data_IF_483762988248
#
_entry.id   IF_483762988248
#
_cell.length_a   1.000
_cell.length_b   1.000
_cell.length_c   1.000
_cell.angle_alpha   90.00
_cell.angle_beta   90.00
_cell.angle_gamma   90.00
#
_symmetry.space_group_name_H-M   'P 1'
#
loop_
_entity.id
_entity.type
_entity.pdbx_description
1 polymer ?
#
# COMPACT_ATOMS: atom_id res chain seq x y z
N UNK A 1 -4.67 63.88 -4.73
CA UNK A 1 -5.31 63.68 -2.97
C UNK A 1 -5.34 62.74 -2.73
N UNK A 2 -5.20 62.06 -1.39
CA UNK A 2 -5.00 61.18 -0.82
C UNK A 2 -6.48 60.38 -0.13
N UNK A 3 -7.11 59.34 0.24
CA UNK A 3 -8.28 59.65 1.34
C UNK A 3 -7.77 59.95 2.80
N UNK A 4 -6.76 59.91 3.19
CA UNK A 4 -6.34 59.53 4.60
C UNK A 4 -4.86 60.19 4.38
N UNK A 5 -4.29 60.20 5.97
CA UNK A 5 -2.75 60.42 6.15
C UNK A 5 -1.65 59.39 5.79
N UNK A 6 -2.64 58.12 5.89
CA UNK A 6 -1.62 56.72 5.77
C UNK A 6 -1.08 56.65 4.14
N UNK A 7 -2.14 57.42 2.91
CA UNK A 7 -1.83 57.52 1.64
C UNK A 7 -2.39 56.60 0.73
N UNK A 8 -2.93 55.28 1.74
CA UNK A 8 -3.67 54.15 1.38
C UNK A 8 -3.97 54.21 0.31
N UNK A 9 -4.62 55.20 -0.56
CA UNK A 9 -5.69 55.38 -1.48
C UNK A 9 -5.76 56.84 -1.97
N UNK A 10 -5.46 56.82 -3.30
CA UNK A 10 -5.17 57.63 -4.27
C UNK A 10 -6.83 58.60 -4.80
N UNK A 11 -7.35 59.13 -4.22
CA UNK A 11 -8.26 59.39 -4.78
C UNK A 11 -8.70 61.27 -6.16
N UNK A 12 -7.10 61.27 -6.67
CA UNK A 12 -7.69 61.90 -7.90
C UNK A 12 -8.19 61.09 -8.92
N UNK A 13 -9.45 61.60 -8.78
CA UNK A 13 -9.88 61.41 -10.08
C UNK A 13 -9.64 61.60 -11.21
N UNK A 14 -9.27 62.88 -11.94
CA UNK A 14 -8.09 64.03 -12.72
C UNK A 14 -6.87 62.72 -13.04
N UNK A 15 -6.32 61.94 -12.42
CA UNK A 15 -4.86 61.39 -12.54
C UNK A 15 -5.44 59.95 -13.45
N UNK A 16 -6.72 59.28 -13.10
CA UNK A 16 -7.07 58.31 -13.39
C UNK A 16 -7.10 58.03 -14.84
N UNK A 17 -7.92 59.07 -15.45
CA UNK A 17 -8.13 58.58 -17.19
C UNK A 17 -6.62 59.02 -17.85
N UNK A 18 -5.90 60.14 -17.04
CA UNK A 18 -4.59 60.19 -17.06
C UNK A 18 -3.51 58.40 -17.79
N UNK A 19 -3.57 57.83 -16.53
CA UNK A 19 -2.81 56.36 -16.32
C UNK A 19 -3.89 55.40 -17.23
N UNK A 20 -4.95 55.62 -17.14
CA UNK A 20 -5.60 54.70 -17.94
C UNK A 20 -5.40 54.87 -19.52
N UNK A 21 -5.40 56.08 -20.20
CA UNK A 21 -4.91 55.90 -21.37
C UNK A 21 -3.63 55.75 -21.79
N UNK A 22 -2.57 56.36 -20.78
CA UNK A 22 -0.87 55.78 -21.22
C UNK A 22 -0.68 54.70 -21.21
N UNK A 23 -1.68 53.79 -19.86
CA UNK A 23 -1.51 52.17 -20.17
C UNK A 23 -1.85 51.62 -21.30
N UNK A 24 -3.38 52.27 -21.44
CA UNK A 24 -3.88 51.63 -22.38
C UNK A 24 -3.53 51.90 -24.11
N UNK A 25 -2.31 52.86 -23.93
CA UNK A 25 -1.67 52.43 -25.99
C UNK A 25 -0.51 52.00 -25.41
N UNK A 26 0.08 51.82 -24.54
CA UNK A 26 1.75 51.37 -24.41
C UNK A 26 1.25 49.88 -24.21
N UNK A 27 0.36 49.58 -23.80
CA UNK A 27 -0.07 48.28 -23.71
C UNK A 27 -0.33 47.48 -24.97
N UNK A 28 -1.24 48.47 -25.69
CA UNK A 28 -1.43 47.93 -27.10
C UNK A 28 -0.49 47.48 -28.08
N UNK A 29 -0.15 48.70 -27.96
CA UNK A 29 1.34 49.03 -28.49
C UNK A 29 1.88 47.62 -28.60
N UNK A 30 2.63 47.21 -27.23
CA UNK A 30 3.56 46.28 -26.56
C UNK A 30 2.71 44.41 -26.77
N UNK A 31 1.24 44.75 -27.03
CA UNK A 31 0.65 43.35 -27.55
C UNK A 31 1.09 43.05 -29.07
N UNK A 32 0.70 44.24 -29.89
CA UNK A 32 0.97 44.12 -31.10
C UNK A 32 2.01 44.04 -31.76
N UNK A 33 3.45 44.27 -31.01
CA UNK A 33 5.08 43.75 -31.21
C UNK A 33 5.45 42.46 -30.66
N UNK A 34 4.38 42.39 -29.50
CA UNK A 34 4.97 41.16 -29.48
C UNK A 34 4.11 39.98 -29.13
N UNK A 35 3.33 39.52 -30.56
CA UNK A 35 2.33 38.14 -30.51
C UNK A 35 2.74 37.15 -29.86
N UNK A 36 3.88 36.49 -29.90
CA UNK A 36 3.70 35.63 -29.16
C UNK A 36 3.68 35.49 -27.70
N UNK A 37 4.35 36.31 -26.86
CA UNK A 37 4.25 36.77 -25.65
C UNK A 37 2.38 37.11 -25.66
N UNK A 38 2.10 37.96 -26.28
CA UNK A 38 0.43 38.21 -25.64
C UNK A 38 0.11 37.17 -25.92
N UNK A 39 -0.20 36.16 -26.93
CA UNK A 39 -0.68 35.20 -26.93
C UNK A 39 -0.45 34.09 -25.45
N UNK A 40 0.59 34.33 -25.15
CA UNK A 40 0.44 33.39 -23.97
C UNK A 40 0.14 34.18 -22.46
N UNK A 41 -0.23 35.02 -22.15
CA UNK A 41 -0.79 36.02 -21.52
C UNK A 41 -2.24 35.93 -21.83
N UNK A 42 -2.60 36.32 -23.27
CA UNK A 42 -4.05 35.81 -23.26
C UNK A 42 -4.49 34.76 -23.07
N UNK A 43 -3.56 33.68 -23.50
CA UNK A 43 -4.36 32.77 -23.27
C UNK A 43 -4.22 32.10 -21.47
N UNK A 44 -3.59 32.94 -20.67
CA UNK A 44 -3.65 32.72 -19.35
C UNK A 44 -5.05 32.93 -18.71
N UNK A 45 -4.95 34.16 -19.41
CA UNK A 45 -6.77 35.36 -18.95
C UNK A 45 -7.59 34.50 -19.38
N UNK A 46 -7.93 33.93 -20.41
CA UNK A 46 -8.86 32.93 -21.11
C UNK A 46 -9.09 31.70 -20.18
N UNK A 47 -7.90 30.74 -19.81
CA UNK A 47 -8.13 29.93 -19.07
C UNK A 47 -8.68 30.21 -17.18
N UNK A 48 -8.10 31.57 -17.13
CA UNK A 48 -8.52 32.06 -15.49
C UNK A 48 -9.92 32.44 -15.86
N UNK A 49 -10.70 32.91 -16.48
CA UNK A 49 -11.60 33.20 -17.09
C UNK A 49 -12.60 31.95 -17.06
N UNK A 50 -12.29 31.32 -18.00
CA UNK A 50 -13.23 30.05 -18.16
C UNK A 50 -13.05 29.37 -16.64
N UNK A 51 -11.95 29.07 -15.54
CA UNK A 51 -12.18 28.83 -14.87
C UNK A 51 -13.31 29.06 -13.64
N UNK A 52 -13.07 31.18 -13.65
CA UNK A 52 -13.63 31.66 -12.49
C UNK A 52 -15.05 31.21 -13.38
N UNK A 53 -15.56 31.23 -14.64
CA UNK A 53 -17.17 31.03 -15.43
C UNK A 53 -17.71 28.94 -14.76
N UNK A 54 -16.87 28.31 -14.69
CA UNK A 54 -16.62 27.21 -14.71
C UNK A 54 -17.35 26.94 -12.76
N UNK A 55 -16.40 27.59 -12.03
CA UNK A 55 -16.79 27.58 -10.70
C UNK A 55 -17.83 28.58 -10.68
N UNK A 56 -18.22 29.42 -10.94
CA UNK A 56 -19.58 30.41 -10.93
C UNK A 56 -20.69 29.15 -11.84
N UNK A 57 -20.55 28.57 -12.84
CA UNK A 57 -21.62 27.32 -12.32
C UNK A 57 -22.03 26.22 -11.91
N UNK A 58 -20.90 26.32 -11.28
CA UNK A 58 -20.97 25.27 -9.89
C UNK A 58 -21.62 25.78 -9.05
N UNK A 59 -21.27 26.80 -8.71
CA UNK A 59 -21.80 27.69 -7.62
C UNK A 59 -22.95 27.95 -7.68
N UNK A 60 -23.59 28.13 -8.55
CA UNK A 60 -24.85 28.61 -9.44
C UNK A 60 -25.69 27.19 -9.54
N UNK A 61 -25.75 26.15 -9.81
CA UNK A 61 -25.69 24.65 -10.00
C UNK A 61 -26.02 24.33 -8.25
N UNK A 62 -25.26 24.55 -7.35
CA UNK A 62 -25.36 24.08 -5.89
C UNK A 62 -26.27 25.35 -5.60
N UNK A 63 -26.41 26.81 -5.56
CA UNK A 63 -27.23 27.36 -5.11
C UNK A 63 -28.47 27.54 -5.69
N UNK A 64 -28.99 27.49 -7.03
CA UNK A 64 -30.20 27.23 -7.18
C UNK A 64 -31.13 26.12 -7.00
N UNK A 65 -30.27 25.46 -5.80
CA UNK A 65 -30.81 24.48 -4.84
C UNK A 65 -31.39 24.73 -3.94
N UNK A 66 -31.27 25.89 -3.49
CA UNK A 66 -30.56 26.71 -2.25
C UNK A 66 -31.54 27.76 -1.41
N UNK A 67 -32.87 27.90 -2.20
CA UNK A 67 -33.88 29.37 -1.42
C UNK A 67 -35.08 28.24 -0.87
N UNK A 68 -35.17 26.98 -1.66
CA UNK A 68 -36.58 25.95 -1.43
C UNK A 68 -36.37 24.97 -1.05
N UNK A 69 -35.35 24.31 -1.48
CA UNK A 69 -34.59 23.03 -1.13
C UNK A 69 -33.69 22.95 -0.15
N UNK A 70 -33.89 22.61 0.97
CA UNK A 70 -33.20 22.08 1.93
C UNK A 70 -32.32 20.74 1.83
N UNK A 71 -32.79 20.00 0.91
CA UNK A 71 -32.74 18.74 0.73
C UNK A 71 -32.33 17.90 -0.72
N UNK A 72 -31.52 18.55 -1.30
CA UNK A 72 -31.29 17.70 -2.66
C UNK A 72 -29.59 17.03 -2.15
N UNK A 73 -29.14 16.05 -1.45
CA UNK A 73 -28.21 16.08 -1.32
C UNK A 73 -27.84 14.80 -2.60
N UNK A 74 -26.74 14.36 -2.82
CA UNK A 74 -26.60 13.76 -3.55
C UNK A 74 -27.68 12.01 -4.02
N UNK A 75 -28.26 12.04 -4.94
CA UNK A 75 -29.17 10.39 -4.70
C UNK A 75 -28.43 9.59 -4.24
N UNK A 76 -27.17 9.23 -4.56
CA UNK A 76 -26.28 8.17 -4.13
C UNK A 76 -25.91 8.12 -2.45
N UNK A 77 -25.47 9.02 -2.46
CA UNK A 77 -25.17 9.54 -0.56
C UNK A 77 -26.38 8.74 0.15
N UNK A 78 -26.01 7.70 1.08
CA UNK A 78 -27.09 7.36 2.13
C UNK A 78 -26.43 8.14 3.27
N UNK A 79 -26.60 8.97 3.06
CA UNK A 79 -26.45 9.81 4.85
C UNK A 79 -26.93 9.56 6.17
N UNK A 80 -26.35 9.74 7.85
CA UNK A 80 -26.53 9.21 8.59
C UNK A 80 -27.54 10.39 9.57
N UNK A 81 -27.84 10.45 10.43
CA UNK A 81 -28.49 11.17 11.10
C UNK A 81 -28.41 12.06 12.20
N UNK A 82 -26.81 11.79 12.61
CA UNK A 82 -26.15 12.59 13.53
C UNK A 82 -25.61 13.77 12.02
N UNK A 83 -25.73 15.09 13.19
CA UNK A 83 -25.71 16.77 12.67
C UNK A 83 -24.73 17.41 12.73
N UNK A 84 -23.86 17.17 14.24
CA UNK A 84 -22.54 17.20 14.24
C UNK A 84 -21.06 16.29 13.74
N UNK A 85 -20.43 17.25 13.14
CA UNK A 85 -19.76 16.74 12.10
C UNK A 85 -18.27 16.22 12.83
N UNK A 86 -18.18 16.40 13.94
CA UNK A 86 -17.35 15.56 14.85
C UNK A 86 -17.20 14.07 15.47
N UNK A 87 -18.36 13.92 14.90
CA UNK A 87 -19.32 12.80 15.26
C UNK A 87 -19.71 11.80 14.07
N UNK A 88 -19.97 12.21 12.65
CA UNK A 88 -20.55 11.93 11.76
C UNK A 88 -19.28 11.66 10.94
N UNK A 89 -19.37 10.46 10.11
CA UNK A 89 -18.65 9.72 9.19
C UNK A 89 -18.96 9.50 7.99
N UNK A 90 -17.90 9.82 7.04
CA UNK A 90 -18.17 9.42 5.59
C UNK A 90 -17.45 8.54 5.04
N UNK A 91 -17.83 7.33 4.24
CA UNK A 91 -17.37 6.19 3.72
C UNK A 91 -17.40 6.53 2.34
N UNK A 92 -16.41 6.89 1.54
CA UNK A 92 -16.16 6.86 0.32
C UNK A 92 -15.99 5.71 -0.32
N UNK A 93 -16.42 4.51 -1.39
CA UNK A 93 -16.65 2.97 -1.34
C UNK A 93 -16.52 3.20 -2.83
N UNK A 94 -15.73 1.65 -3.29
CA UNK A 94 -15.84 1.71 -4.80
C UNK A 94 -16.39 0.92 -5.38
N UNK A 95 -17.43 1.32 -6.03
CA UNK A 95 -18.91 0.38 -7.12
C UNK A 95 -19.87 0.45 -5.99
N UNK A 96 -20.68 0.88 -6.74
CA UNK A 96 -22.15 0.33 -6.18
C UNK A 96 -22.49 -1.16 -5.45
N UNK A 97 -21.41 -2.16 -5.79
CA UNK A 97 -22.09 -3.64 -5.25
C UNK A 97 -21.50 -3.15 -3.74
N UNK A 98 -19.89 -2.84 -3.30
CA UNK A 98 -19.79 -2.59 -1.75
C UNK A 98 -20.18 -1.79 -1.57
N UNK A 99 -20.83 -0.66 -1.67
CA UNK A 99 -20.94 0.78 -1.80
C UNK A 99 -23.06 -0.02 -1.27
N UNK A 100 -23.58 -0.86 -1.69
CA UNK A 100 -25.02 -1.74 -1.52
C UNK A 100 -24.83 -2.46 0.05
N UNK A 101 -23.77 -3.33 0.29
CA UNK A 101 -23.44 -4.11 1.02
C UNK A 101 -22.95 -2.90 2.42
N UNK A 102 -22.14 -2.21 1.99
CA UNK A 102 -21.87 -0.97 3.38
C UNK A 102 -22.87 -0.52 3.75
N UNK A 103 -23.76 0.16 2.76
CA UNK A 103 -25.33 0.84 3.37
C UNK A 103 -26.25 0.21 3.90
N UNK A 104 -26.08 -1.40 4.05
CA UNK A 104 -26.65 -2.27 4.49
C UNK A 104 -26.11 -2.49 5.72
N UNK A 105 -25.39 -2.40 6.10
CA UNK A 105 -23.99 -2.67 7.10
C UNK A 105 -23.95 -1.77 8.13
N UNK A 106 -24.01 -0.07 7.47
CA UNK A 106 -23.69 0.91 8.67
C UNK A 106 -24.42 0.95 9.67
N UNK A 107 -24.08 2.03 10.44
CA UNK A 107 -24.72 2.27 11.61
C UNK A 107 -24.74 3.87 11.14
N UNK A 108 -26.66 3.56 11.01
CA UNK A 108 -27.34 4.71 10.27
C UNK A 108 -27.48 6.37 10.98
N UNK A 109 -27.02 6.11 12.60
CA UNK A 109 -26.63 6.98 13.51
C UNK A 109 -25.88 7.82 12.81
N UNK A 110 -24.02 7.61 12.63
CA UNK A 110 -23.32 8.50 12.49
C UNK A 110 -22.81 8.03 11.25
N UNK A 111 -22.89 7.50 10.68
CA UNK A 111 -21.94 6.43 9.21
C UNK A 111 -22.95 6.93 8.27
N UNK A 112 -21.85 7.76 7.21
CA UNK A 112 -22.57 8.09 5.70
C UNK A 112 -21.85 6.98 4.80
N UNK A 113 -22.52 6.85 3.81
CA UNK A 113 -21.54 5.75 2.51
C UNK A 113 -22.23 6.71 1.23
N UNK A 114 -20.86 6.78 0.35
CA UNK A 114 -21.06 7.33 -1.00
C UNK A 114 -20.09 6.50 -1.71
N UNK A 115 -20.97 5.71 -2.35
CA UNK A 115 -20.52 4.84 -3.64
C UNK A 115 -20.16 5.64 -5.09
N UNK A 116 -18.46 5.48 -5.44
CA UNK A 116 -17.99 5.64 -6.78
C UNK A 116 -18.03 5.24 -8.04
N UNK A 117 -18.96 5.27 -9.00
CA UNK A 117 -18.86 4.96 -9.72
C UNK A 117 -17.60 4.72 -11.09
N UNK A 118 -16.90 3.66 -11.56
CA UNK A 118 -15.94 4.03 -12.23
C UNK A 118 -14.70 4.62 -12.13
N UNK A 119 -13.51 4.68 -12.72
CA UNK A 119 -12.21 5.69 -12.04
C UNK A 119 -12.70 6.83 -12.69
N UNK A 120 -11.90 7.54 -11.32
CA UNK A 120 -12.15 9.03 -11.28
C UNK A 120 -11.70 9.73 -12.51
N UNK A 121 -12.28 10.93 -12.60
CA UNK A 121 -11.32 11.61 -13.58
C UNK A 121 -9.88 12.60 -13.05
N UNK A 122 -8.84 11.72 -13.70
CA UNK A 122 -7.56 12.54 -13.19
C UNK A 122 -7.44 13.84 -13.06
N UNK A 123 -7.24 14.83 -11.96
CA UNK A 123 -7.89 16.03 -12.09
C UNK A 123 -6.70 16.60 -11.96
N UNK A 124 -5.16 15.92 -11.77
CA UNK A 124 -3.62 16.57 -12.00
C UNK A 124 -3.92 16.37 -13.35
N UNK A 125 -4.25 15.87 -14.48
CA UNK A 125 -3.72 16.27 -15.28
C UNK A 125 -5.43 17.12 -16.46
N UNK A 126 -6.51 17.06 -15.59
CA UNK A 126 -7.49 17.63 -16.04
C UNK A 126 -7.72 19.12 -16.05
N UNK A 127 -8.10 19.83 -16.56
CA UNK A 127 -8.13 21.23 -16.20
C UNK A 127 -9.52 21.39 -15.97
N UNK A 128 -9.54 22.42 -14.68
CA UNK A 128 -10.31 22.92 -13.60
C UNK A 128 -11.84 22.43 -14.20
N UNK A 129 -12.58 23.08 -15.39
CA UNK A 129 -13.42 22.86 -15.91
C UNK A 129 -13.96 21.51 -16.01
N UNK A 130 -13.25 20.67 -16.51
CA UNK A 130 -13.82 19.52 -16.72
C UNK A 130 -13.65 18.85 -15.50
N UNK A 131 -12.72 18.83 -14.67
CA UNK A 131 -13.23 17.81 -13.16
C UNK A 131 -14.53 18.73 -12.70
N UNK A 132 -14.98 19.43 -13.16
CA UNK A 132 -16.42 20.52 -12.51
C UNK A 132 -17.46 19.84 -13.08
N UNK A 133 -17.37 19.35 -14.21
CA UNK A 133 -18.01 18.60 -15.17
C UNK A 133 -18.48 16.95 -15.05
N UNK A 134 -17.34 16.54 -13.70
CA UNK A 134 -17.56 15.07 -13.81
C UNK A 134 -18.45 14.89 -12.36
N UNK A 135 -19.46 14.04 -12.54
CA UNK A 135 -20.65 13.98 -11.97
C UNK A 135 -20.08 13.57 -10.37
N UNK A 136 -19.01 12.19 -10.79
CA UNK A 136 -18.54 11.83 -9.22
C UNK A 136 -18.26 12.95 -8.73
N UNK A 137 -17.17 13.83 -8.93
CA UNK A 137 -16.72 14.78 -8.29
C UNK A 137 -17.43 15.31 -7.87
N UNK A 138 -18.42 16.35 -8.34
CA UNK A 138 -19.93 17.10 -8.12
C UNK A 138 -20.56 16.51 -6.86
N UNK A 139 -20.70 15.47 -7.09
CA UNK A 139 -21.54 14.37 -6.10
C UNK A 139 -20.27 14.43 -4.53
N UNK A 140 -19.42 14.37 -4.60
CA UNK A 140 -18.82 13.96 -3.57
C UNK A 140 -18.30 15.64 -2.80
N UNK A 141 -18.18 16.55 -3.96
CA UNK A 141 -18.23 17.91 -3.35
C UNK A 141 -19.08 17.95 -2.36
N UNK A 142 -20.54 17.97 -3.32
CA UNK A 142 -21.99 18.12 -2.40
C UNK A 142 -22.32 17.59 -1.37
N UNK A 143 -21.56 16.41 -1.16
CA UNK A 143 -21.51 14.98 -0.03
C UNK A 143 -20.83 15.63 1.27
N UNK A 144 -19.53 16.70 1.16
CA UNK A 144 -18.56 17.25 1.73
C UNK A 144 -19.58 18.34 2.19
N UNK A 145 -19.93 18.87 1.18
CA UNK A 145 -20.40 20.39 1.86
C UNK A 145 -19.89 21.90 1.87
N UNK A 146 -18.21 21.52 1.78
CA UNK A 146 -17.01 22.52 1.90
C UNK A 146 -17.25 23.65 0.70
N UNK A 147 -17.91 23.11 -0.46
CA UNK A 147 -17.80 23.54 -1.70
C UNK A 147 -16.19 23.36 -2.41
N UNK A 148 -15.48 24.26 -3.65
CA UNK A 148 -14.37 23.40 -4.28
C UNK A 148 -13.92 24.65 -4.45
N UNK A 149 -12.33 25.01 -4.98
CA UNK A 149 -11.11 25.89 -5.08
C UNK A 149 -10.99 26.79 -4.38
N UNK A 150 -10.00 27.69 -4.53
CA UNK A 150 -9.38 28.40 -3.34
C UNK A 150 -10.22 29.72 -3.09
N UNK A 151 -11.34 29.73 -3.97
CA UNK A 151 -11.92 31.33 -3.61
C UNK A 151 -13.48 30.75 -2.81
N UNK A 152 -13.73 29.81 -2.42
CA UNK A 152 -15.01 28.77 -2.65
C UNK A 152 -14.97 27.98 -1.47
N UNK A 153 -14.07 27.37 -1.46
CA UNK A 153 -14.01 26.02 -0.19
C UNK A 153 -13.71 27.02 0.79
N UNK A 154 -14.71 25.92 1.83
CA UNK A 154 -14.72 26.74 3.19
C UNK A 154 -14.53 25.18 4.38
N UNK A 155 -13.70 24.95 5.00
CA UNK A 155 -13.55 23.87 5.85
C UNK A 155 -14.72 23.91 7.04
N UNK A 156 -15.35 24.89 7.50
CA UNK A 156 -16.46 25.07 8.60
C UNK A 156 -17.68 24.42 8.08
N UNK A 157 -17.71 24.51 6.84
CA UNK A 157 -18.91 23.65 6.34
C UNK A 157 -18.53 22.19 5.92
N UNK A 158 -17.92 21.62 6.40
CA UNK A 158 -17.47 20.13 6.41
C UNK A 158 -18.40 19.39 7.47
N UNK A 159 -19.12 18.76 6.57
CA UNK A 159 -20.36 17.70 7.34
C UNK A 159 -20.13 16.32 8.08
N UNK A 160 -18.74 16.01 7.59
CA UNK A 160 -17.85 14.85 8.38
C UNK A 160 -16.64 15.21 8.72
N UNK A 161 -16.25 14.83 10.23
CA UNK A 161 -14.73 15.21 10.41
C UNK A 161 -13.80 14.19 10.00
N UNK A 162 -14.31 13.25 9.68
CA UNK A 162 -14.32 11.59 9.39
C UNK A 162 -14.10 11.29 7.91
N UNK A 163 -13.42 11.68 7.16
CA UNK A 163 -13.91 10.50 6.29
C UNK A 163 -13.04 9.61 5.84
N UNK A 164 -13.26 8.39 5.36
CA UNK A 164 -12.59 7.46 4.76
C UNK A 164 -12.69 6.95 3.63
N UNK A 165 -11.85 6.63 3.12
CA UNK A 165 -11.30 6.10 1.70
C UNK A 165 -11.24 4.33 1.88
N UNK A 166 -12.71 3.96 1.40
CA UNK A 166 -12.36 2.29 1.46
C UNK A 166 -12.82 1.93 -0.12
N UNK A 167 -11.47 1.28 -0.30
CA UNK A 167 -11.00 1.04 -1.91
C UNK A 167 -10.71 -0.36 -1.60
N UNK A 168 -11.01 -1.53 -3.06
CA UNK A 168 -10.65 -2.88 -2.78
C UNK A 168 -8.98 -2.95 -2.26
N UNK A 169 -7.76 -3.97 -2.03
CA UNK A 169 -7.05 -3.87 -1.85
C UNK A 169 -6.35 -4.46 -3.53
N UNK A 170 -6.85 -4.64 -4.51
CA UNK A 170 -6.34 -4.92 -6.06
C UNK A 170 -6.12 -3.31 -6.47
N UNK A 171 -5.18 -3.55 -7.70
CA UNK A 171 -4.40 -2.89 -8.61
C UNK A 171 -5.30 -1.38 -9.03
N UNK A 172 -7.04 -1.73 -9.22
CA UNK A 172 -7.93 -0.89 -9.62
C UNK A 172 -8.20 -0.02 -8.29
N UNK A 173 -8.39 -0.77 -7.08
CA UNK A 173 -8.59 0.07 -5.72
C UNK A 173 -7.92 1.04 -5.30
N UNK A 174 -5.80 0.71 -5.56
CA UNK A 174 -4.93 1.00 -5.09
C UNK A 174 -4.95 2.73 -6.10
N UNK A 175 -5.58 2.31 -7.73
CA UNK A 175 -5.67 3.25 -8.75
C UNK A 175 -6.69 4.16 -8.44
N UNK A 176 -7.52 3.63 -8.12
CA UNK A 176 -9.16 4.63 -7.35
C UNK A 176 -8.60 5.91 -6.20
N UNK A 177 -8.23 4.88 -5.55
CA UNK A 177 -7.29 5.43 -4.11
C UNK A 177 -6.53 6.85 -4.41
N UNK A 178 -5.54 6.26 -5.50
CA UNK A 178 -4.27 7.24 -5.65
C UNK A 178 -5.25 8.71 -6.39
N UNK A 179 -6.19 8.20 -7.29
CA UNK A 179 -7.10 9.53 -7.74
C UNK A 179 -7.40 10.62 -6.95
N UNK A 180 -8.56 9.85 -5.94
CA UNK A 180 -8.78 9.67 -4.41
C UNK A 180 -7.78 11.21 -3.98
N UNK A 181 -6.47 10.50 -3.39
CA UNK A 181 -5.59 11.11 -2.44
C UNK A 181 -5.32 12.69 -2.95
N UNK A 182 -5.04 12.46 -5.06
CA UNK A 182 -4.70 13.29 -5.63
C UNK A 182 -5.81 14.85 -5.46
N UNK A 183 -6.88 13.88 -5.60
CA UNK A 183 -7.87 15.21 -5.44
C UNK A 183 -7.86 15.97 -4.23
N UNK A 184 -7.72 15.12 -3.26
CA UNK A 184 -8.21 16.06 -1.91
C UNK A 184 -7.05 16.93 -1.30
N UNK A 185 -5.96 15.99 -1.82
CA UNK A 185 -4.81 17.01 -1.76
C UNK A 185 -4.75 18.46 -2.54
N UNK A 186 -4.79 17.78 -3.97
CA UNK A 186 -4.56 19.21 -4.99
C UNK A 186 -5.90 20.38 -4.45
N UNK A 187 -7.49 19.87 -3.99
CA UNK A 187 -8.74 20.63 -3.81
C UNK A 187 -8.59 20.89 -2.79
N UNK A 188 -8.72 20.10 -1.42
CA UNK A 188 -9.04 20.25 -0.12
C UNK A 188 -7.85 19.78 0.75
N UNK A 189 -6.65 20.78 0.75
CA UNK A 189 -5.48 20.29 1.45
C UNK A 189 -5.99 20.24 3.05
N UNK A 190 -6.83 21.52 3.30
CA UNK A 190 -7.04 21.72 4.83
C UNK A 190 -7.78 20.81 5.55
N UNK A 191 -8.46 19.56 4.50
CA UNK A 191 -9.28 18.27 5.33
C UNK A 191 -7.98 17.02 5.41
N UNK A 192 -6.78 17.47 4.97
CA UNK A 192 -5.69 16.28 5.04
C UNK A 192 -5.13 17.24 6.47
N UNK A 193 -4.58 18.54 6.44
CA UNK A 193 -4.02 19.20 7.33
C UNK A 193 -4.57 19.19 8.94
N UNK A 194 -5.69 19.34 8.65
CA UNK A 194 -7.10 18.59 9.65
C UNK A 194 -7.07 17.56 10.61
N UNK A 195 -6.21 16.39 9.99
CA UNK A 195 -6.57 14.64 10.32
C UNK A 195 -7.61 14.79 9.53
N UNK A 196 -8.78 15.27 9.20
CA UNK A 196 -9.67 14.26 8.69
C UNK A 196 -9.66 13.08 7.73
N UNK A 197 -8.91 13.07 6.54
CA UNK A 197 -8.93 11.94 5.65
C UNK A 197 -8.28 10.93 6.05
N UNK A 198 -9.01 9.62 6.25
CA UNK A 198 -8.57 8.24 6.47
C UNK A 198 -8.97 7.30 5.25
N UNK A 199 -7.98 5.84 5.20
CA UNK A 199 -7.74 5.13 4.79
C UNK A 199 -8.38 3.84 5.25
N UNK A 200 -9.39 3.21 4.98
CA UNK A 200 -9.99 1.94 5.80
C UNK A 200 -8.54 1.12 5.31
N UNK A 201 -8.44 -0.06 6.29
CA UNK A 201 -7.67 -1.44 6.01
C UNK A 201 -8.49 -2.13 6.00
N UNK A 202 -9.53 -2.88 4.92
CA UNK A 202 -10.38 -4.02 5.41
C UNK A 202 -9.38 -5.51 5.12
N UNK A 203 -9.35 -6.14 6.06
CA UNK A 203 -8.69 -7.68 6.36
C UNK A 203 -8.64 -8.41 4.85
N UNK A 204 -7.35 -8.82 4.66
CA UNK A 204 -7.34 -9.44 3.51
C UNK A 204 -7.49 -10.81 4.07
N UNK A 205 -7.41 -11.75 5.02
CA UNK A 205 -7.97 -13.10 4.85
C UNK A 205 -9.32 -13.28 6.59
N UNK A 206 -9.73 -14.54 6.48
CA UNK A 206 -10.80 -14.69 7.33
C UNK A 206 -10.65 -16.22 7.74
N UNK A 207 -10.44 -16.34 8.79
CA UNK A 207 -9.63 -17.33 10.01
C UNK A 207 -10.89 -18.09 10.85
N UNK A 208 -11.47 -19.13 10.65
CA UNK A 208 -12.00 -19.66 11.39
C UNK A 208 -12.15 -20.94 11.69
N UNK A 209 -12.10 -20.83 13.75
CA UNK A 209 -12.41 -22.40 14.07
C UNK A 209 -13.51 -22.77 14.83
N UNK A 210 -13.98 -23.50 14.02
CA UNK A 210 -15.63 -23.83 15.00
C UNK A 210 -15.92 -22.50 14.97
N UNK A 211 -16.48 -21.84 16.38
CA UNK A 211 -17.15 -20.95 16.41
C UNK A 211 -16.36 -19.71 16.66
N UNK A 212 -15.13 -20.03 16.26
CA UNK A 212 -14.33 -18.93 16.59
C UNK A 212 -14.10 -18.21 15.14
N UNK A 213 -14.18 -16.72 15.36
CA UNK A 213 -14.13 -16.26 13.75
C UNK A 213 -12.78 -14.81 14.10
N UNK A 214 -11.83 -14.61 13.69
CA UNK A 214 -10.77 -14.15 13.50
C UNK A 214 -10.31 -13.47 12.12
N UNK A 215 -10.45 -11.98 12.20
CA UNK A 215 -10.23 -10.94 10.54
C UNK A 215 -8.50 -10.95 10.78
N UNK A 216 -7.85 -11.00 9.45
CA UNK A 216 -6.25 -11.20 9.78
C UNK A 216 -6.24 -9.97 8.34
N UNK A 217 -5.56 -9.14 9.09
CA UNK A 217 -5.29 -7.31 8.04
C UNK A 217 -4.53 -7.97 6.52
N UNK A 218 -3.07 -8.34 6.61
CA UNK A 218 -2.38 -9.14 5.54
C UNK A 218 -1.45 -10.49 5.73
N UNK A 219 -0.82 -10.95 4.69
CA UNK A 219 -0.04 -12.07 4.87
C UNK A 219 1.00 -12.21 5.95
N UNK A 220 1.44 -11.16 6.72
CA UNK A 220 2.74 -11.10 7.66
C UNK A 220 2.16 -11.75 9.12
N UNK A 221 0.81 -11.12 9.33
CA UNK A 221 -0.40 -11.23 10.23
C UNK A 221 -1.07 -13.19 10.12
N UNK A 222 -1.15 -12.99 9.15
CA UNK A 222 -1.37 -14.48 8.76
C UNK A 222 -0.45 -15.74 9.03
N UNK A 223 1.03 -15.53 8.68
CA UNK A 223 2.21 -16.28 8.53
C UNK A 223 2.09 -16.12 9.94
N UNK A 224 2.21 -15.14 10.95
CA UNK A 224 2.87 -15.06 12.45
C UNK A 224 1.71 -15.48 12.93
N UNK A 225 0.35 -15.85 12.69
CA UNK A 225 -1.09 -16.13 13.58
C UNK A 225 -0.62 -17.77 13.48
N UNK A 226 -0.66 -18.53 12.05
CA UNK A 226 0.10 -19.69 11.52
C UNK A 226 1.03 -20.10 12.31
N UNK A 227 1.85 -19.59 12.82
CA UNK A 227 2.94 -20.08 13.42
C UNK A 227 2.80 -19.73 15.05
N UNK A 228 2.21 -19.18 15.33
CA UNK A 228 1.12 -19.32 16.72
C UNK A 228 0.45 -20.63 16.84
N UNK A 229 -0.12 -20.57 16.39
CA UNK A 229 -1.11 -21.90 16.37
C UNK A 229 -0.76 -23.42 15.84
N UNK A 230 0.47 -23.23 14.84
CA UNK A 230 1.07 -24.21 14.26
C UNK A 230 2.50 -25.00 15.84
N UNK A 231 2.89 -23.87 16.80
CA UNK A 231 3.67 -24.11 17.61
C UNK A 231 3.02 -25.16 18.87
N UNK A 232 1.84 -24.73 18.88
CA UNK A 232 1.23 -24.98 19.62
C UNK A 232 0.88 -26.62 19.88
N UNK A 233 1.69 -27.03 21.48
CA UNK A 233 1.91 -28.68 21.67
C UNK A 233 3.00 -29.23 20.85
N UNK A 234 3.75 -28.41 20.03
CA UNK A 234 5.07 -28.76 19.12
C UNK A 234 6.39 -28.94 20.05
N UNK A 235 6.70 -29.55 19.76
CA UNK A 235 8.77 -29.56 20.07
C UNK A 235 9.46 -29.33 18.88
N UNK A 236 10.49 -29.22 19.08
CA UNK A 236 11.54 -29.24 18.03
C UNK A 236 13.13 -29.30 18.72
N UNK A 237 13.70 -31.09 18.96
CA UNK A 237 14.54 -31.13 19.29
C UNK A 237 15.52 -31.16 18.51
N UNK A 238 16.55 -30.12 18.26
CA UNK A 238 17.78 -29.67 17.55
C UNK A 238 19.32 -31.04 17.49
N UNK A 239 19.62 -30.67 17.07
CA UNK A 239 21.00 -31.50 16.60
C UNK A 239 21.59 -31.76 18.11
N UNK A 240 21.64 -30.72 18.62
CA UNK A 240 22.47 -30.51 19.84
C UNK A 240 21.85 -31.99 21.18
N UNK A 241 20.58 -31.93 20.76
CA UNK A 241 19.98 -32.92 21.92
C UNK A 241 19.02 -31.50 22.75
N UNK A 242 18.71 -30.62 22.31
CA UNK A 242 18.23 -29.21 23.13
C UNK A 242 16.86 -29.66 22.42
N UNK A 243 15.97 -29.56 23.27
CA UNK A 243 14.57 -29.35 22.88
C UNK A 243 13.98 -28.08 23.40
N UNK A 244 13.37 -27.45 22.17
CA UNK A 244 12.77 -26.07 22.18
C UNK A 244 11.26 -26.23 21.63
N UNK A 245 10.52 -25.35 22.53
CA UNK A 245 8.83 -25.24 22.31
C UNK A 245 8.34 -23.84 22.87
N UNK A 246 6.91 -23.87 22.54
CA UNK A 246 6.57 -22.90 23.45
C UNK A 246 6.96 -21.17 22.50
N UNK A 247 7.25 -20.05 23.15
CA UNK A 247 7.65 -18.94 22.62
C UNK A 247 8.99 -19.22 21.72
N UNK A 248 10.05 -19.86 22.50
CA UNK A 248 11.24 -20.19 21.35
C UNK A 248 10.95 -20.79 20.37
N UNK A 249 9.74 -21.96 20.38
CA UNK A 249 9.74 -22.24 19.09
C UNK A 249 9.36 -21.39 17.66
N UNK A 250 8.31 -20.46 18.63
CA UNK A 250 7.44 -19.42 17.88
C UNK A 250 8.77 -18.42 17.16
N UNK A 251 9.86 -18.04 18.30
CA UNK A 251 10.83 -17.68 17.36
C UNK A 251 11.40 -17.91 16.33
N UNK A 252 11.98 -19.79 16.76
CA UNK A 252 12.72 -20.14 15.12
C UNK A 252 12.14 -20.46 14.38
N UNK A 253 10.41 -19.92 14.35
CA UNK A 253 9.59 -20.29 12.96
C UNK A 253 9.55 -19.20 12.45
N UNK A 254 9.73 -17.71 12.97
CA UNK A 254 9.84 -16.11 12.84
C UNK A 254 10.84 -16.23 11.95
N UNK A 255 12.41 -16.82 12.44
CA UNK A 255 13.27 -16.62 12.01
C UNK A 255 14.04 -17.45 10.98
N UNK A 256 13.31 -18.47 10.75
CA UNK A 256 12.58 -19.47 9.16
C UNK A 256 12.07 -18.63 8.59
N UNK A 257 10.99 -17.85 8.75
CA UNK A 257 10.13 -16.82 7.90
C UNK A 257 10.95 -16.02 7.26
N UNK A 258 11.61 -15.50 8.02
CA UNK A 258 12.84 -14.07 7.79
C UNK A 258 13.91 -14.84 6.54
N UNK A 259 14.34 -16.17 7.17
CA UNK A 259 15.22 -16.64 6.23
C UNK A 259 14.44 -17.07 4.77
N UNK A 260 13.54 -17.91 4.73
CA UNK A 260 12.62 -18.09 3.49
C UNK A 260 12.09 -17.24 2.60
N UNK A 261 11.58 -16.07 3.20
CA UNK A 261 12.02 -14.57 2.32
C UNK A 261 13.06 -14.03 1.82
N UNK A 262 14.13 -14.32 2.14
CA UNK A 262 15.27 -14.12 1.59
C UNK A 262 15.69 -15.20 0.18
N UNK A 263 15.77 -16.17 0.84
CA UNK A 263 15.73 -17.24 -0.24
C UNK A 263 14.99 -17.25 -1.49
N UNK A 264 13.70 -17.11 -1.41
CA UNK A 264 12.72 -16.64 -2.21
C UNK A 264 13.19 -16.06 -3.27
N UNK A 265 13.22 -14.62 -2.78
CA UNK A 265 13.97 -13.98 -4.06
C UNK A 265 15.55 -14.13 -4.72
N UNK A 266 16.13 -15.24 -4.09
CA UNK A 266 17.46 -15.49 -4.77
C UNK A 266 16.68 -17.00 -5.71
N UNK A 267 15.69 -17.63 -5.46
CA UNK A 267 14.93 -18.57 -6.20
C UNK A 267 15.35 -18.49 -7.80
N UNK A 268 15.49 -17.45 -8.48
CA UNK A 268 15.40 -17.26 -9.79
C UNK A 268 17.01 -18.02 -10.02
N UNK A 269 17.79 -17.64 -9.54
CA UNK A 269 19.31 -18.05 -9.81
C UNK A 269 20.03 -19.61 -9.34
N UNK A 270 19.00 -20.16 -8.12
CA UNK A 270 19.24 -21.55 -7.73
C UNK A 270 18.50 -22.03 -7.02
N UNK A 271 18.19 -23.22 -6.87
CA UNK A 271 17.48 -24.56 -6.08
C UNK A 271 17.01 -23.74 -4.90
N UNK A 272 16.03 -24.15 -4.01
CA UNK A 272 16.22 -23.60 -2.68
C UNK A 272 16.51 -23.90 -1.90
N UNK A 273 16.53 -25.59 -2.14
CA UNK A 273 17.18 -26.08 -1.15
C UNK A 273 19.26 -26.29 -1.48
N UNK A 274 19.81 -26.02 -2.64
CA UNK A 274 20.69 -25.55 -2.73
C UNK A 274 21.19 -24.26 -1.79
N UNK A 275 20.17 -23.41 -1.73
CA UNK A 275 20.02 -21.87 -1.01
C UNK A 275 20.60 -22.60 0.16
N UNK A 276 19.50 -22.69 0.68
CA UNK A 276 19.15 -23.12 2.09
C UNK A 276 20.94 -23.98 2.63
N UNK A 277 21.53 -24.93 1.82
CA UNK A 277 21.87 -25.72 2.74
C UNK A 277 23.60 -25.22 2.18
N UNK A 278 23.56 -24.33 1.19
CA UNK A 278 24.89 -23.23 1.30
C UNK A 278 24.85 -22.42 2.15
N UNK A 279 23.95 -21.83 2.92
CA UNK A 279 23.29 -21.10 4.17
C UNK A 279 23.63 -21.36 5.53
N UNK A 280 23.34 -22.62 5.25
CA UNK A 280 23.13 -23.89 6.95
C UNK A 280 24.74 -23.94 7.12
N UNK A 281 25.63 -24.05 5.80
CA UNK A 281 27.08 -24.46 6.29
C UNK A 281 27.63 -23.30 5.81
N UNK A 282 27.70 -22.11 6.12
CA UNK A 282 28.12 -20.81 5.78
C UNK A 282 28.95 -20.58 4.26
N UNK A 283 28.57 -21.16 3.33
CA UNK A 283 28.96 -20.82 2.27
C UNK A 283 29.20 -19.90 1.34
N UNK A 284 27.92 -19.18 1.79
CA UNK A 284 27.62 -17.21 1.29
C UNK A 284 28.47 -16.65 1.67
N UNK A 285 29.52 -16.81 3.06
CA UNK A 285 30.08 -15.80 3.25
C UNK A 285 31.20 -15.48 2.68
N UNK A 286 31.81 -13.81 2.62
CA UNK A 286 32.73 -13.76 2.43
C UNK A 286 34.37 -14.41 2.57
N UNK A 287 34.44 -14.85 3.50
CA UNK A 287 35.99 -15.88 4.05
C UNK A 287 35.49 -17.87 3.57
N UNK A 288 34.00 -17.77 3.06
CA UNK A 288 34.04 -19.39 2.74
C UNK A 288 34.93 -19.70 1.95
N UNK A 289 35.37 -20.63 2.02
CA UNK A 289 36.27 -21.49 1.24
C UNK A 289 36.01 -23.07 0.52
N UNK A 290 36.61 -23.99 0.59
CA UNK A 290 36.41 -25.25 0.39
C UNK A 290 35.95 -26.04 1.26
N UNK A 291 35.73 -25.77 2.62
CA UNK A 291 35.56 -26.59 3.77
C UNK A 291 33.88 -26.04 3.78
N UNK A 292 33.98 -24.86 3.76
CA UNK A 292 31.99 -24.85 3.53
C UNK A 292 31.57 -25.10 1.97
N UNK A 293 32.20 -25.23 1.10
CA UNK A 293 31.67 -26.02 0.15
C UNK A 293 31.29 -27.31 0.05
N UNK A 294 32.37 -28.31 0.44
CA UNK A 294 32.54 -29.39 1.01
C UNK A 294 31.63 -30.20 1.87
N UNK A 295 31.30 -28.78 3.09
CA UNK A 295 29.89 -29.30 4.12
C UNK A 295 28.97 -29.19 3.29
N UNK A 296 28.41 -27.96 2.66
CA UNK A 296 26.97 -27.60 1.80
C UNK A 296 26.56 -29.19 1.01
N UNK A 297 27.83 -29.65 0.37
CA UNK A 297 27.63 -31.14 -0.41
C UNK A 297 27.61 -32.26 0.54
N UNK A 298 28.13 -32.22 0.93
CA UNK A 298 27.40 -33.35 2.03
C UNK A 298 26.09 -33.08 2.59
N UNK A 299 25.31 -31.82 3.36
CA UNK A 299 24.37 -31.49 3.39
C UNK A 299 23.16 -31.73 2.40
N UNK A 300 23.73 -31.79 1.19
CA UNK A 300 22.82 -32.09 -0.26
C UNK A 300 22.39 -33.38 -0.35
N UNK A 301 23.72 -33.99 -0.02
CA UNK A 301 23.55 -35.94 0.28
C UNK A 301 22.50 -36.00 0.91
N UNK A 302 22.23 -35.39 2.09
CA UNK A 302 21.56 -35.67 3.66
C UNK A 302 20.11 -35.63 2.99
N UNK A 303 19.93 -34.71 2.25
CA UNK A 303 18.53 -34.59 1.86
C UNK A 303 18.07 -35.06 0.31
N UNK A 304 19.08 -35.92 -0.56
CA UNK A 304 19.01 -36.23 -1.83
C UNK A 304 17.90 -37.47 -1.66
N UNK A 305 17.46 -37.97 -2.63
CA UNK A 305 16.36 -38.82 -2.74
C UNK A 305 17.43 -40.47 -2.96
N UNK A 306 16.96 -41.36 -2.66
CA UNK A 306 18.24 -42.71 -2.78
C UNK A 306 18.35 -42.73 -4.35
N UNK A 307 19.57 -42.82 -4.76
CA UNK A 307 20.26 -42.44 -5.87
C UNK A 307 20.89 -41.69 -6.38
N UNK A 308 20.33 -40.23 -5.78
CA UNK A 308 20.76 -39.37 -6.23
C UNK A 308 22.11 -38.43 -5.44
N UNK A 309 22.76 -38.87 -4.73
CA UNK A 309 23.83 -38.54 -3.44
C UNK A 309 24.67 -38.34 -4.72
N UNK A 310 26.12 -37.86 -3.94
CA UNK A 310 27.27 -37.57 -4.55
C UNK A 310 27.33 -36.24 -4.69
N UNK A 311 26.69 -35.21 -4.17
CA UNK A 311 27.37 -33.83 -4.75
C UNK A 311 28.63 -33.30 -4.08
N UNK A 312 29.25 -32.39 -5.14
CA UNK A 312 30.66 -32.08 -4.49
C UNK A 312 30.38 -30.03 -5.03
N UNK A 313 31.12 -30.03 -3.80
CA UNK A 313 31.16 -28.30 -3.43
C UNK A 313 32.61 -27.66 -4.08
N UNK A 314 32.34 -26.86 -4.67
CA UNK A 314 34.25 -26.41 -4.61
C UNK A 314 34.03 -25.36 -5.29
N UNK A 315 35.49 -23.99 -4.88
CA UNK A 315 35.15 -22.92 -5.81
C UNK A 315 36.22 -23.11 -7.08
N UNK A 316 35.60 -22.27 -8.07
CA UNK A 316 36.61 -22.15 -9.32
C UNK A 316 37.12 -20.68 -9.26
N UNK A 317 38.32 -20.98 -10.02
CA UNK A 317 39.57 -20.13 -10.08
C UNK A 317 38.80 -18.84 -10.59
N UNK A 318 37.61 -18.38 -11.03
CA UNK A 318 36.93 -17.24 -11.17
C UNK A 318 36.15 -16.97 -9.42
N UNK A 319 36.10 -17.61 -8.60
CA UNK A 319 35.65 -17.36 -7.28
C UNK A 319 34.21 -17.80 -7.19
N UNK A 320 33.52 -18.04 -8.56
CA UNK A 320 32.02 -18.98 -8.40
C UNK A 320 32.48 -20.37 -7.66
N UNK A 321 30.78 -20.41 -7.41
CA UNK A 321 30.53 -21.54 -5.72
C UNK A 321 30.24 -22.25 -7.22
N UNK A 322 30.60 -23.95 -7.28
CA UNK A 322 29.86 -24.93 -7.88
C UNK A 322 29.24 -25.93 -6.97
N UNK A 323 28.05 -26.25 -6.96
CA UNK A 323 27.49 -27.27 -6.58
C UNK A 323 27.34 -28.49 -7.59
N UNK A 324 28.03 -29.64 -7.93
CA UNK A 324 27.47 -30.50 -8.56
C UNK A 324 27.42 -31.90 -8.14
N UNK A 325 26.50 -32.65 -8.95
CA UNK A 325 26.15 -34.64 -8.99
C UNK A 325 26.35 -34.95 -9.95
N UNK A 326 26.27 -36.45 -10.27
CA UNK A 326 25.80 -37.15 -11.13
C UNK A 326 24.86 -38.16 -10.55
N UNK A 327 24.00 -37.98 -11.77
CA UNK A 327 22.52 -38.74 -11.59
C UNK A 327 22.58 -39.62 -12.99
N UNK A 328 22.10 -40.59 -12.69
CA UNK A 328 21.68 -41.93 -13.97
C UNK A 328 22.67 -41.33 -15.36
N UNK A 329 24.12 -40.76 -14.99
CA UNK A 329 24.75 -40.50 -16.31
C UNK A 329 24.16 -38.67 -17.06
N UNK A 330 23.77 -38.45 -15.73
CA UNK A 330 23.28 -36.95 -15.83
C UNK A 330 23.70 -35.84 -15.24
N UNK A 331 24.98 -35.33 -15.32
CA UNK A 331 25.55 -34.17 -14.68
C UNK A 331 24.40 -33.19 -14.35
N UNK A 332 23.95 -32.47 -12.53
CA UNK A 332 23.31 -31.60 -12.30
C UNK A 332 24.15 -30.73 -11.62
N UNK A 333 24.16 -29.82 -12.04
CA UNK A 333 25.18 -28.78 -11.91
C UNK A 333 24.49 -27.34 -11.76
N UNK A 334 25.22 -26.89 -10.19
CA UNK A 334 24.42 -25.24 -9.90
C UNK A 334 26.10 -24.83 -9.90
N UNK A 335 26.20 -23.23 -10.75
CA UNK A 335 26.83 -22.22 -10.58
C UNK A 335 26.54 -21.01 -10.15
N UNK A 336 26.88 -20.68 -8.86
CA UNK A 336 27.08 -19.34 -8.18
C UNK A 336 28.38 -18.67 -8.42
N UNK A 337 27.97 -17.41 -9.36
CA UNK A 337 28.87 -16.69 -9.56
C UNK A 337 29.61 -15.70 -8.60
N UNK A 338 30.66 -15.03 -8.68
CA UNK A 338 30.59 -14.08 -7.00
C UNK A 338 29.95 -12.85 -6.77
N UNK A 339 29.10 -12.24 -8.00
CA UNK A 339 27.66 -11.17 -7.82
C UNK A 339 26.83 -12.10 -6.61
N UNK A 340 27.06 -13.14 -6.69
CA UNK A 340 25.04 -13.54 -6.36
C UNK A 340 26.08 -13.83 -4.78
N UNK A 341 27.28 -14.15 -4.25
CA UNK A 341 27.80 -14.06 -3.13
C UNK A 341 27.86 -12.32 -2.39
N UNK A 342 27.98 -11.66 -2.98
CA UNK A 342 27.97 -10.07 -2.77
C UNK A 342 26.77 -9.62 -2.85
N UNK A 343 25.70 -10.22 -3.26
CA UNK A 343 24.42 -9.63 -3.07
C UNK A 343 24.29 -9.21 -1.87
N UNK A 344 22.87 -8.10 -1.89
CA UNK A 344 22.43 -7.84 -0.42
C UNK A 344 21.81 -9.35 0.41
N UNK A 345 20.80 -9.86 -0.40
CA UNK A 345 20.13 -11.14 0.19
C UNK A 345 21.29 -12.01 0.34
N UNK A 346 22.25 -12.22 -0.27
CA UNK A 346 22.97 -13.47 0.43
C UNK A 346 24.00 -12.93 1.50
N UNK A 347 24.48 -11.94 1.65
CA UNK A 347 25.14 -11.02 2.82
C UNK A 347 24.03 -11.48 4.03
N UNK A 348 22.39 -10.67 3.84
CA UNK A 348 21.14 -10.70 4.31
C UNK A 348 21.44 -12.90 5.21
N UNK A 349 21.30 -13.38 4.29
CA UNK A 349 21.49 -14.79 4.40
C UNK A 349 22.90 -15.60 5.54
N UNK A 350 24.13 -15.05 5.02
CA UNK A 350 24.89 -15.40 5.89
C UNK A 350 24.99 -14.79 6.91
N UNK A 351 24.03 -13.56 7.93
CA UNK A 351 24.29 -12.68 8.82
C UNK A 351 23.40 -13.70 10.13
N UNK A 352 22.68 -14.38 9.25
CA UNK A 352 21.38 -16.36 9.77
C UNK A 352 22.51 -17.57 9.36
N UNK A 353 23.25 -17.24 9.37
CA UNK A 353 23.97 -18.52 9.06
C UNK A 353 24.50 -19.26 10.51
N UNK A 354 24.62 -18.45 11.43
CA UNK A 354 25.27 -19.15 12.79
C UNK A 354 24.31 -19.92 13.55
N UNK A 355 22.86 -18.71 13.33
CA UNK A 355 21.40 -19.10 13.90
C UNK A 355 20.80 -20.40 13.17
N UNK A 356 21.26 -20.60 11.88
CA UNK A 356 20.42 -21.37 11.11
C UNK A 356 21.45 -22.72 10.75
N UNK A 357 22.72 -22.33 11.56
CA UNK A 357 23.70 -23.83 11.68
C UNK A 357 23.34 -24.53 12.62
N UNK A 358 22.47 -23.45 14.20
CA UNK A 358 22.86 -23.84 15.43
C UNK A 358 21.07 -24.74 15.23
N UNK A 359 20.18 -24.03 14.46
CA UNK A 359 19.10 -25.52 14.25
C UNK A 359 18.98 -26.14 13.11
N UNK A 360 19.66 -26.50 12.78
CA UNK A 360 19.86 -27.40 11.22
C UNK A 360 21.12 -27.94 10.86
N UNK A 361 22.36 -27.37 11.69
CA UNK A 361 23.46 -28.47 11.24
C UNK A 361 23.23 -29.91 11.71
N UNK A 362 22.78 -30.13 12.50
CA UNK A 362 22.24 -31.73 12.16
C UNK A 362 20.63 -31.67 11.57
N UNK A 363 19.79 -32.57 11.38
CA UNK A 363 18.94 -33.00 11.17
C UNK A 363 17.95 -32.75 12.56
N UNK A 364 16.69 -31.54 12.62
CA UNK A 364 16.27 -31.65 14.06
C UNK A 364 14.92 -32.33 14.09
N UNK A 365 14.33 -32.52 14.96
CA UNK A 365 13.25 -33.74 15.45
C UNK A 365 11.80 -32.66 15.56
N UNK A 366 11.02 -32.43 14.68
CA UNK A 366 9.71 -32.08 14.54
C UNK A 366 8.89 -32.80 15.26
N UNK A 367 8.63 -32.84 16.36
CA UNK A 367 7.12 -33.68 17.20
C UNK A 367 5.68 -32.48 17.22
N UNK A 368 4.58 -33.35 17.06
CA UNK A 368 3.50 -32.18 17.93
C UNK A 368 2.65 -33.71 18.41
N UNK A 369 2.00 -32.96 19.63
CA UNK A 369 1.28 -34.28 20.30
C UNK A 369 2.26 -35.51 20.20
N UNK A 370 1.42 -36.55 19.87
CA UNK A 370 1.41 -37.94 19.70
C UNK A 370 1.43 -38.38 18.26
N UNK A 371 2.14 -37.49 17.17
CA UNK A 371 2.42 -37.48 16.37
C UNK A 371 3.94 -38.48 15.98
N UNK A 372 4.16 -38.85 15.08
CA UNK A 372 5.42 -39.42 14.95
C UNK A 372 6.62 -38.58 14.11
N UNK A 373 7.38 -38.47 15.28
CA UNK A 373 8.49 -37.74 14.84
C UNK A 373 9.32 -37.07 13.64
N UNK A 374 9.27 -35.97 12.96
CA UNK A 374 9.34 -35.83 11.39
C UNK A 374 11.17 -34.99 11.33
N UNK A 375 11.93 -35.46 10.84
CA UNK A 375 13.33 -35.29 10.79
C UNK A 375 12.96 -33.49 9.63
N UNK A 376 13.69 -32.61 10.46
CA UNK A 376 13.42 -30.92 9.76
C UNK A 376 15.04 -30.69 9.40
N UNK A 377 16.04 -30.54 7.65
CA UNK A 377 16.53 -30.50 7.58
C UNK A 377 16.93 -28.79 7.22
N UNK A 378 15.86 -27.56 6.88
CA UNK A 378 16.21 -26.31 6.79
C UNK A 378 15.22 -25.80 7.64
N UNK A 379 15.16 -24.35 6.80
CA UNK A 379 14.26 -23.43 7.67
C UNK A 379 12.60 -23.77 6.62
N UNK A 380 12.64 -24.16 5.28
CA UNK A 380 11.28 -24.39 4.40
C UNK A 380 10.58 -25.35 5.02
N UNK A 381 10.91 -26.53 5.81
CA UNK A 381 10.46 -28.10 6.13
C UNK A 381 9.98 -27.21 7.45
N UNK A 382 10.71 -26.98 7.94
CA UNK A 382 9.80 -26.28 9.42
C UNK A 382 8.77 -25.17 9.09
N UNK A 383 8.90 -24.35 8.30
CA UNK A 383 7.38 -23.60 7.91
C UNK A 383 6.97 -24.31 7.44
N UNK A 384 7.00 -25.37 6.23
CA UNK A 384 5.83 -26.22 5.95
C UNK A 384 5.15 -27.18 6.93
N UNK A 385 5.80 -27.60 7.57
CA UNK A 385 4.99 -28.54 9.18
C UNK A 385 4.25 -27.46 10.01
N UNK A 386 4.73 -26.74 10.60
CA UNK A 386 4.42 -25.46 11.67
C UNK A 386 2.80 -25.30 10.67
N UNK A 387 3.20 -24.50 9.25
CA UNK A 387 2.18 -24.15 8.72
C UNK A 387 0.89 -25.19 8.26
N UNK A 388 1.51 -26.40 7.92
CA UNK A 388 0.17 -27.37 7.65
C UNK A 388 -0.64 -27.76 9.09
N UNK A 389 0.41 -27.48 10.43
CA UNK A 389 -0.11 -27.72 11.69
C UNK A 389 -1.27 -26.62 12.17
N UNK A 390 -0.49 -25.27 11.50
CA UNK A 390 -1.50 -23.98 11.94
C UNK A 390 -3.05 -23.72 11.34
N UNK A 391 -2.77 -24.50 10.05
CA UNK A 391 -3.93 -24.65 8.97
C UNK A 391 -5.08 -26.27 9.24
N UNK A 392 -4.35 -27.14 10.23
CA UNK A 392 -5.02 -27.98 10.83
C UNK A 392 -6.11 -27.63 11.45
N UNK A 393 -7.71 -28.13 10.87
CA UNK A 393 -9.14 -27.57 11.79
C UNK A 393 -9.18 -26.03 11.37
N UNK A 394 -8.62 -25.52 10.50
CA UNK A 394 -9.03 -23.87 10.38
C UNK A 394 -9.76 -23.94 8.84
N UNK A 395 -10.70 -23.24 8.46
CA UNK A 395 -10.95 -22.70 7.19
C UNK A 395 -10.42 -21.31 6.96
N UNK A 396 -9.73 -21.00 5.84
CA UNK A 396 -9.12 -19.91 5.66
C UNK A 396 -10.03 -19.59 4.74
N UNK A 397 -10.17 -17.73 4.25
CA UNK A 397 -10.55 -17.55 3.36
C UNK A 397 -10.24 -15.86 2.68
N UNK A 398 -9.93 -15.94 1.61
CA UNK A 398 -9.03 -15.03 1.55
C UNK A 398 -9.93 -13.34 0.67
N UNK A 399 -10.21 -13.01 0.97
CA UNK A 399 -10.69 -11.52 0.21
C UNK A 399 -9.69 -10.96 -1.11
N UNK A 400 -10.86 -10.50 -2.24
CA UNK A 400 -10.55 -10.08 -2.85
C UNK A 400 -10.72 -8.71 -3.54
N UNK A 401 -12.26 -8.64 -2.80
CA UNK A 401 -12.23 -7.57 -2.82
C UNK A 401 -13.64 -6.59 -1.97
N UNK A 402 -14.61 -5.58 -1.23
CA UNK A 402 -15.25 -5.55 -0.06
C UNK A 402 -16.40 -5.78 -0.93
N UNK A 403 -16.62 -6.38 -2.31
CA UNK A 403 -17.96 -6.83 -2.75
C UNK A 403 -18.34 -8.07 -2.30
N UNK A 404 -17.17 -9.07 -2.08
CA UNK A 404 -16.67 -10.09 -1.40
C UNK A 404 -17.34 -10.90 0.25
N UNK A 405 -17.59 -9.32 0.33
CA UNK A 405 -17.96 -9.33 2.34
C UNK A 405 -19.54 -9.25 1.98
N UNK A 406 -19.85 -10.36 2.89
CA UNK A 406 -21.66 -9.56 2.90
C UNK A 406 -21.51 -8.70 4.36
N UNK A 407 -22.99 -7.94 4.19
CA UNK A 407 -23.10 -7.01 5.41
C UNK A 407 -23.06 -7.55 6.63
N UNK A 408 -22.78 -8.43 7.78
CA UNK A 408 -22.63 -8.82 8.76
C UNK A 408 -20.65 -8.27 8.72
N UNK A 409 -20.07 -9.21 8.02
CA UNK A 409 -18.79 -9.08 7.79
C UNK A 409 -18.17 -7.97 7.55
N UNK A 410 -18.76 -6.74 6.90
CA UNK A 410 -18.18 -5.21 6.30
C UNK A 410 -18.10 -4.48 7.48
N UNK A 411 -19.34 -4.93 8.46
CA UNK A 411 -19.95 -4.15 10.08
C UNK A 411 -18.50 -4.67 10.95
N UNK A 412 -18.53 -5.89 11.18
CA UNK A 412 -17.65 -6.96 12.35
C UNK A 412 -15.82 -6.50 11.67
N UNK A 413 -15.70 -5.68 10.51
CA UNK A 413 -14.57 -5.28 10.29
C UNK A 413 -13.90 -3.81 9.69
N UNK A 414 -14.01 -3.54 8.88
CA UNK A 414 -13.87 -2.35 8.30
C UNK A 414 -14.97 -0.81 8.80
N UNK A 415 -16.10 -1.21 9.14
CA UNK A 415 -17.61 -0.51 9.66
C UNK A 415 -17.20 -0.54 11.69
N UNK A 416 -16.88 -1.18 11.96
CA UNK A 416 -17.25 -0.96 13.34
C UNK A 416 -16.25 -0.04 14.11
N UNK A 417 -16.75 0.57 14.70
CA UNK A 417 -15.61 1.32 15.62
C UNK A 417 -14.57 0.75 16.37
N UNK A 418 -15.12 -0.46 16.88
CA UNK A 418 -14.36 -1.11 18.25
C UNK A 418 -13.45 -1.92 17.29
N UNK A 419 -13.49 -2.32 15.79
CA UNK A 419 -12.60 -3.64 15.65
C UNK A 419 -12.14 -3.08 13.96
N UNK A 420 -12.40 -1.81 13.17
CA UNK A 420 -11.74 -1.26 12.08
C UNK A 420 -10.16 -1.20 12.65
N UNK A 421 -9.21 -1.01 11.48
CA UNK A 421 -8.19 -0.15 11.35
C UNK A 421 -8.07 0.40 10.53
N UNK A 422 -7.89 1.78 10.66
CA UNK A 422 -7.64 2.83 9.92
C UNK A 422 -6.66 3.74 9.64
N UNK A 423 -5.87 4.08 8.85
CA UNK A 423 -4.66 4.89 8.56
C UNK A 423 -4.90 6.60 8.28
N UNK A 424 -4.85 7.27 9.29
CA UNK A 424 -4.97 8.89 8.94
C UNK A 424 -3.97 9.32 8.50
N UNK A 425 -4.39 9.94 7.36
CA UNK A 425 -3.31 10.82 6.33
C UNK A 425 -2.82 12.13 7.06
N UNK A 426 -1.63 12.10 7.12
CA UNK A 426 -0.97 13.68 7.16
C UNK A 426 0.22 14.16 6.80
N UNK A 427 0.26 15.25 6.50
CA UNK A 427 1.12 16.51 5.64
C UNK A 427 2.54 16.20 6.11
N UNK A 428 3.79 15.51 6.03
CA UNK A 428 4.76 16.26 6.84
C UNK A 428 6.16 17.49 6.22
N UNK A 429 5.62 17.22 5.01
CA UNK A 429 6.28 18.61 4.13
C UNK A 429 5.71 18.57 2.80
N UNK A 430 5.19 19.98 2.19
CA UNK A 430 4.58 20.09 1.04
C UNK A 430 5.34 19.79 -0.30
N UNK A 431 6.73 19.65 -0.45
CA UNK A 431 7.56 19.83 -1.48
C UNK A 431 8.14 18.68 -1.70
N UNK A 432 8.17 17.94 -0.72
CA UNK A 432 8.37 16.12 -1.30
C UNK A 432 7.15 15.19 -2.09
N UNK A 433 6.06 15.67 -1.55
CA UNK A 433 4.48 14.92 -1.91
C UNK A 433 4.23 15.29 -3.60
N UNK A 434 5.09 16.43 -4.02
CA UNK A 434 4.58 16.95 -5.41
C UNK A 434 5.10 15.74 -6.50
N UNK A 435 6.26 16.15 -6.40
CA UNK A 435 7.36 15.01 -7.23
C UNK A 435 6.91 13.36 -7.23
N UNK A 436 6.64 13.44 -6.54
CA UNK A 436 6.22 11.53 -6.05
C UNK A 436 4.84 11.27 -6.89
N UNK A 437 3.60 12.43 -6.72
CA UNK A 437 2.58 12.41 -7.36
C UNK A 437 2.62 12.45 -9.04
N UNK A 438 3.42 13.88 -9.38
CA UNK A 438 4.25 13.79 -10.93
C UNK A 438 4.49 12.62 -11.22
N UNK A 439 5.09 11.59 -10.53
CA UNK A 439 6.02 10.62 -11.10
C UNK A 439 4.76 9.66 -11.10
N UNK A 440 3.85 9.02 -10.08
CA UNK A 440 3.05 8.29 -10.64
C UNK A 440 1.87 8.31 -11.02
N UNK A 441 1.75 9.46 -11.96
CA UNK A 441 0.31 10.34 -12.06
C UNK A 441 1.02 10.89 -13.63
N UNK A 442 2.10 10.77 -14.04
CA UNK A 442 2.99 11.46 -15.20
C UNK A 442 2.59 10.52 -16.52
N UNK A 443 2.91 10.61 -17.71
CA UNK A 443 2.22 9.88 -19.16
C UNK A 443 3.41 8.69 -18.90
N UNK A 444 4.16 8.70 -18.57
CA UNK A 444 5.20 7.42 -19.06
C UNK A 444 4.58 6.19 -17.95
N UNK A 445 4.06 5.26 -18.52
CA UNK A 445 3.80 3.86 -17.37
C UNK A 445 4.95 3.14 -17.08
N UNK A 446 5.91 3.11 -17.69
CA UNK A 446 7.52 2.40 -17.19
C UNK A 446 7.53 2.97 -15.83
N UNK A 447 8.32 4.07 -15.85
CA UNK A 447 8.55 4.43 -13.95
C UNK A 447 7.72 4.09 -13.31
N UNK A 448 5.98 4.90 -13.47
CA UNK A 448 5.00 4.12 -12.49
C UNK A 448 5.14 2.92 -12.07
N UNK A 449 5.16 2.05 -13.25
CA UNK A 449 5.18 0.37 -12.94
C UNK A 449 6.54 0.27 -12.23
N UNK A 450 7.20 0.50 -12.50
CA UNK A 450 8.58 0.34 -11.46
C UNK A 450 8.75 1.10 -9.90
N UNK A 451 8.23 2.14 -10.24
CA UNK A 451 7.89 2.54 -8.78
C UNK A 451 7.06 1.91 -7.63
N UNK A 452 5.82 1.68 -8.46
CA UNK A 452 4.48 0.02 -7.85
C UNK A 452 5.73 -1.10 -7.65
N UNK A 453 6.24 -1.26 -8.64
CA UNK A 453 6.97 -2.53 -8.17
C UNK A 453 8.04 -2.60 -7.24
N UNK A 454 8.48 -1.43 -7.55
CA UNK A 454 9.56 -1.71 -6.36
C UNK A 454 9.45 -1.29 -4.85
N UNK A 455 8.75 -0.19 -4.87
CA UNK A 455 7.68 0.48 -3.36
C UNK A 455 7.11 -0.51 -2.96
N UNK A 456 6.43 -1.26 -3.32
CA UNK A 456 5.42 -2.51 -3.03
C UNK A 456 6.11 -3.37 -2.17
N UNK A 457 7.24 -3.59 -1.89
CA UNK A 457 8.21 -4.10 -1.10
C UNK A 457 8.63 -3.80 0.11
N UNK A 458 8.74 -2.21 -0.10
CA UNK A 458 9.46 -1.19 0.87
C UNK A 458 8.62 -0.46 1.82
N UNK A 459 6.87 -0.68 2.20
CA UNK A 459 6.59 0.07 3.12
C UNK A 459 7.37 -0.46 4.89
N UNK A 460 7.82 0.02 4.88
CA UNK A 460 8.64 -0.19 6.08
C UNK A 460 7.47 0.21 7.42
N UNK A 461 6.89 -0.52 8.01
CA UNK A 461 6.25 -0.05 9.18
C UNK A 461 7.17 0.25 10.04
N UNK A 462 6.55 1.84 10.27
CA UNK A 462 7.57 2.27 11.38
C UNK A 462 7.35 1.55 12.76
N UNK A 463 8.17 0.72 13.17
CA UNK A 463 8.06 -0.26 14.35
C UNK A 463 7.17 0.36 15.49
#
# INVERSE_FOLDING_TARGET
KFSSQTKDKLVSSEVRPIVESAIGESLSEWFEENPAEAKLVMQKIIEAAAAREAARKARDLTRRKSALDIASLPGKLADCQERDPSKAELFIVEGDSAGGSAKQARDRQNQAILPLKGKILNVERARFDRMLSSQEIGTMITALGTGIGRDDFDIEKLRYHKVVIMTDADVDGAHIRTLLLTFFYRQMPELIERGYLYIAQPPLYKVERGKSIRYIKDQDELDSYLIDMGSTNATLTLGSGAVVAGEDLKRLGQEALIAQSVMDRLKSKAPDSVIAQLAIAGALGPEAGTKEAEEAARRLDIIADEGEDGWSGRFDDDGSLVMEREVRGVTDRVVLRPAFRDSADARRLHKLADTLSETYGKPALFKRGDEDAVEIYGPAQLLEIIFAGGRKGFKIQRYKGLGEMNPDQLWESPLDAHARSLLQLRVETADGADDLFTKLMGDVVEPRREFIVTHALDAEVDS
#
